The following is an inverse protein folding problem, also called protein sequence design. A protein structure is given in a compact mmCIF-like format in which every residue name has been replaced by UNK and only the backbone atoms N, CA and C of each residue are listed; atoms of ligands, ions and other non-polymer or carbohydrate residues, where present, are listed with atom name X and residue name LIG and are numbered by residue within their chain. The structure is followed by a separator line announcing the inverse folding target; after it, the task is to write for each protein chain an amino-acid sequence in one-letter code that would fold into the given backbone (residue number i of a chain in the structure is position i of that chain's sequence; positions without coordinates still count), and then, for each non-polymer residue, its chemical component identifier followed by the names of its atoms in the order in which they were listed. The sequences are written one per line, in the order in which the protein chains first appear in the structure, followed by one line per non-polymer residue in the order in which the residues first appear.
data_IF_870008707853
#
_entry.id   IF_870008707853
#
_cell.length_a   1.000
_cell.length_b   1.000
_cell.length_c   1.000
_cell.angle_alpha   90.00
_cell.angle_beta   90.00
_cell.angle_gamma   90.00
#
_symmetry.space_group_name_H-M   'P 1'
#
loop_
_entity.id
_entity.type
_entity.pdbx_description
1 polymer ?
#
# COMPACT_ATOMS: atom_id res chain seq x y z
N UNK A 1 -33.18 0.67 35.25
CA UNK A 1 -31.77 0.44 35.09
C UNK A 1 -30.96 -0.17 34.17
N UNK A 2 -30.89 -1.57 34.38
CA UNK A 2 -30.69 -2.50 33.36
C UNK A 2 -30.29 -1.85 31.64
N UNK A 3 -31.14 -1.44 31.05
CA UNK A 3 -31.39 -0.62 29.90
C UNK A 3 -30.34 0.27 29.18
N UNK A 4 -30.30 0.84 30.54
CA UNK A 4 -29.44 2.39 30.63
C UNK A 4 -27.85 1.72 30.72
N UNK A 5 -27.68 1.07 31.30
CA UNK A 5 -26.25 0.24 31.67
C UNK A 5 -26.05 -0.38 30.48
N UNK A 6 -26.76 -0.91 29.60
CA UNK A 6 -26.47 -1.54 28.68
C UNK A 6 -26.37 -0.60 27.34
N UNK A 7 -27.34 0.38 27.36
CA UNK A 7 -27.04 1.45 26.52
C UNK A 7 -25.84 2.48 27.06
N UNK A 8 -25.20 2.30 27.97
CA UNK A 8 -23.80 3.00 27.89
C UNK A 8 -22.84 2.32 27.75
N UNK A 9 -22.62 0.61 28.16
CA UNK A 9 -21.88 -0.06 27.65
C UNK A 9 -21.90 -0.11 25.88
N UNK A 10 -23.01 0.00 25.25
CA UNK A 10 -22.13 -0.30 23.63
C UNK A 10 -21.96 1.29 23.02
N UNK A 11 -22.52 2.18 23.93
CA UNK A 11 -21.70 3.52 23.51
C UNK A 11 -20.55 3.11 23.96
N UNK A 12 -19.64 2.78 24.72
CA UNK A 12 -18.66 2.73 25.00
C UNK A 12 -17.87 1.57 24.12
N UNK A 13 -18.41 0.56 23.67
CA UNK A 13 -17.60 -0.36 22.98
C UNK A 13 -17.51 0.58 21.49
N UNK A 14 -18.54 1.23 20.96
CA UNK A 14 -18.56 1.74 19.86
C UNK A 14 -17.54 3.04 19.60
N UNK A 15 -17.19 3.55 20.81
CA UNK A 15 -16.07 4.21 20.60
C UNK A 15 -15.29 3.93 20.79
N UNK A 16 -14.41 2.65 21.56
CA UNK A 16 -13.50 2.09 21.66
C UNK A 16 -12.92 1.12 20.10
N UNK A 17 -14.16 0.82 19.78
CA UNK A 17 -14.08 0.29 18.39
C UNK A 17 -13.82 1.60 17.41
N UNK A 18 -14.63 2.60 17.32
CA UNK A 18 -13.53 3.57 16.68
C UNK A 18 -12.34 4.22 16.68
N UNK A 19 -11.76 4.09 17.83
CA UNK A 19 -10.29 4.85 18.03
C UNK A 19 -9.65 3.52 17.71
N UNK A 20 -10.05 2.28 17.65
CA UNK A 20 -9.16 1.18 17.22
C UNK A 20 -8.88 1.18 15.77
N UNK A 21 -9.96 1.71 15.09
CA UNK A 21 -10.03 1.98 13.87
C UNK A 21 -9.23 2.82 13.36
N UNK A 22 -9.17 3.85 13.71
CA UNK A 22 -8.72 5.45 13.30
C UNK A 22 -7.49 4.71 13.79
N UNK A 23 -6.63 4.81 15.11
CA UNK A 23 -5.25 4.01 15.39
C UNK A 23 -4.82 3.18 14.25
N UNK A 24 -5.78 1.84 13.84
CA UNK A 24 -5.07 1.21 12.33
C UNK A 24 -4.74 1.94 11.23
N UNK A 25 -5.85 2.94 10.76
CA UNK A 25 -5.74 3.60 10.19
C UNK A 25 -4.54 4.70 9.87
N UNK A 26 -3.98 5.14 10.89
CA UNK A 26 -3.19 6.02 11.16
C UNK A 26 -1.69 5.29 11.11
N UNK A 27 -2.12 4.10 11.09
CA UNK A 27 -0.60 3.12 11.03
C UNK A 27 -0.29 2.97 10.19
N UNK A 28 -1.23 2.33 9.25
CA UNK A 28 -1.74 2.13 7.34
C UNK A 28 -1.15 3.49 6.80
N UNK A 29 -1.50 4.40 6.61
CA UNK A 29 -0.85 6.17 6.83
C UNK A 29 0.57 6.06 6.76
N UNK A 30 1.24 5.61 8.04
CA UNK A 30 2.44 5.87 8.09
C UNK A 30 3.65 4.74 7.05
N UNK A 31 2.67 3.73 7.33
CA UNK A 31 3.40 2.97 6.39
C UNK A 31 3.66 3.03 4.86
N UNK A 32 2.55 3.68 4.51
CA UNK A 32 2.04 4.04 3.13
C UNK A 32 2.76 5.16 2.83
N UNK A 33 3.76 6.37 3.92
CA UNK A 33 4.44 7.24 3.56
C UNK A 33 5.78 6.92 3.73
N UNK A 34 6.30 5.85 4.43
CA UNK A 34 7.54 5.23 4.37
C UNK A 34 8.03 4.90 2.99
N UNK A 35 6.49 4.07 2.58
CA UNK A 35 6.78 2.84 1.30
C UNK A 35 7.03 4.45 0.10
N UNK A 36 6.28 5.49 0.48
CA UNK A 36 6.34 6.74 -0.93
C UNK A 36 7.72 7.18 -0.98
N UNK A 37 8.04 7.23 0.19
CA UNK A 37 9.49 7.77 0.65
C UNK A 37 10.80 7.07 -0.12
N UNK A 38 10.74 5.47 0.06
CA UNK A 38 11.29 4.38 -0.45
C UNK A 38 11.21 4.44 -1.65
N UNK A 39 10.05 4.64 -2.62
CA UNK A 39 9.73 4.94 -4.16
C UNK A 39 10.65 6.04 -4.44
N UNK A 40 10.52 6.92 -3.94
CA UNK A 40 10.74 8.25 -4.52
C UNK A 40 12.17 8.34 -4.25
N UNK A 41 13.32 7.26 -3.30
CA UNK A 41 14.56 7.53 -3.39
C UNK A 41 14.77 6.66 -4.14
N UNK A 42 14.16 5.61 -4.96
CA UNK A 42 14.27 4.82 -5.67
C UNK A 42 14.31 5.42 -6.87
N UNK A 43 13.52 6.15 -7.38
CA UNK A 43 13.70 6.57 -9.20
C UNK A 43 14.53 8.11 -8.89
N UNK A 44 14.99 8.06 -7.84
CA UNK A 44 15.82 9.13 -7.87
C UNK A 44 17.43 8.54 -8.52
N UNK A 45 17.85 7.36 -7.32
CA UNK A 45 18.60 6.52 -8.19
C UNK A 45 18.68 5.86 -9.52
N UNK A 46 17.47 5.61 -10.02
CA UNK A 46 17.35 5.18 -11.26
C UNK A 46 17.72 6.46 -12.20
N UNK A 47 17.41 7.39 -11.93
CA UNK A 47 17.52 8.72 -12.91
C UNK A 47 19.24 9.18 -12.74
N UNK A 48 19.75 8.73 -12.24
CA UNK A 48 21.11 9.15 -11.86
C UNK A 48 22.33 8.61 -12.40
N UNK A 49 21.65 6.65 -12.24
CA UNK A 49 22.68 5.92 -13.07
C UNK A 49 21.67 6.22 -14.91
N UNK A 50 20.68 5.96 -14.86
CA UNK A 50 20.43 6.67 -16.65
C UNK A 50 21.60 7.81 -17.21
N UNK A 51 21.65 8.86 -16.38
CA UNK A 51 22.65 9.99 -16.17
C UNK A 51 23.99 9.66 -16.75
N UNK A 52 24.44 8.73 -15.60
CA UNK A 52 26.01 8.08 -15.83
C UNK A 52 26.00 7.44 -17.11
N UNK A 53 25.10 6.61 -17.44
CA UNK A 53 24.88 6.05 -18.89
C UNK A 53 25.32 6.41 -19.91
N UNK A 54 24.13 8.02 -20.07
CA UNK A 54 24.50 8.78 -20.91
C UNK A 54 25.80 9.13 -21.00
N UNK A 55 26.40 9.39 -20.32
CA UNK A 55 27.43 10.39 -20.31
C UNK A 55 28.41 9.59 -20.81
N UNK A 56 28.53 7.76 -19.86
CA UNK A 56 29.81 7.00 -20.79
C UNK A 56 29.24 7.13 -21.87
N UNK A 57 28.14 6.44 -22.47
CA UNK A 57 27.64 6.31 -24.15
C UNK A 57 28.05 8.01 -25.02
N UNK A 58 28.42 8.74 -24.58
CA UNK A 58 28.77 10.10 -25.50
C UNK A 58 30.44 10.34 -24.86
N UNK A 59 30.97 9.61 -24.23
CA UNK A 59 32.53 9.69 -23.61
C UNK A 59 33.15 8.48 -23.88
N UNK A 60 32.34 7.48 -24.37
CA UNK A 60 33.29 5.68 -24.51
C UNK A 60 33.78 6.42 -26.33
N UNK A 61 34.98 5.98 -26.13
CA UNK A 61 35.33 5.27 -27.42
C UNK A 61 34.54 4.11 -28.22
N UNK A 62 33.67 4.10 -29.27
CA UNK A 62 33.03 2.63 -29.53
C UNK A 62 33.44 1.48 -29.62
N UNK A 63 35.31 1.75 -29.43
CA UNK A 63 35.75 0.80 -29.54
C UNK A 63 36.61 -0.11 -28.17
N UNK A 64 36.17 0.76 -27.05
CA UNK A 64 36.07 0.24 -25.53
C UNK A 64 34.95 -0.61 -25.56
N UNK A 65 35.79 -1.72 -24.91
CA UNK A 65 34.91 -3.01 -24.88
C UNK A 65 34.88 -3.26 -22.98
N UNK A 66 35.35 -2.81 -22.36
CA UNK A 66 35.11 -2.12 -20.99
C UNK A 66 33.97 -1.26 -20.76
N UNK A 67 33.73 0.06 -21.85
CA UNK A 67 32.53 0.42 -21.76
C UNK A 67 31.31 -0.17 -22.02
N UNK A 68 31.27 -1.39 -23.33
CA UNK A 68 30.29 -2.09 -23.92
C UNK A 68 29.76 -3.30 -22.96
N UNK A 69 30.80 -3.72 -22.05
CA UNK A 69 29.92 -4.65 -20.93
C UNK A 69 29.61 -3.79 -19.72
N UNK A 70 29.98 -2.40 -19.17
CA UNK A 70 29.20 -1.49 -18.21
C UNK A 70 28.17 -1.21 -18.46
N UNK A 71 27.94 -0.43 -20.09
CA UNK A 71 26.28 -0.46 -20.69
C UNK A 71 25.27 -1.54 -20.51
N UNK A 72 25.95 -2.56 -21.06
CA UNK A 72 25.47 -4.04 -20.52
C UNK A 72 24.75 -4.42 -19.18
N UNK A 73 25.44 -4.65 -18.45
CA UNK A 73 25.08 -5.27 -17.02
C UNK A 73 24.32 -4.08 -16.42
N UNK A 74 24.55 -2.68 -16.72
CA UNK A 74 23.60 -1.61 -16.41
C UNK A 74 22.17 -1.84 -16.95
N UNK A 75 22.03 -2.07 -18.40
CA UNK A 75 20.91 -2.42 -19.11
C UNK A 75 20.18 -3.59 -18.18
N UNK A 76 21.28 -4.55 -17.98
CA UNK A 76 20.07 -6.14 -17.10
C UNK A 76 19.68 -5.52 -15.76
N UNK A 77 20.76 -4.87 -14.95
CA UNK A 77 20.22 -4.46 -13.74
C UNK A 77 18.89 -3.61 -14.12
N UNK A 78 18.84 -2.63 -14.91
CA UNK A 78 17.56 -1.81 -15.17
C UNK A 78 16.50 -2.78 -15.63
N UNK A 79 16.42 -3.81 -16.76
CA UNK A 79 15.44 -4.58 -16.72
C UNK A 79 14.81 -5.07 -15.57
N UNK A 80 15.74 -5.66 -14.79
CA UNK A 80 15.23 -6.45 -13.29
C UNK A 80 14.47 -5.23 -12.61
N UNK A 81 14.75 -4.04 -12.42
CA UNK A 81 14.15 -3.15 -11.32
C UNK A 81 12.89 -2.91 -12.32
N UNK A 82 12.73 -3.00 -13.49
CA UNK A 82 11.51 -2.65 -14.30
C UNK A 82 10.25 -4.07 -13.72
N UNK A 83 11.03 -5.07 -13.89
CA UNK A 83 10.28 -6.38 -13.40
C UNK A 83 9.82 -6.37 -12.39
N UNK A 84 10.69 -6.11 -11.16
CA UNK A 84 10.74 -5.82 -9.48
C UNK A 84 8.90 -4.77 -9.27
N UNK A 85 9.27 -4.13 -10.25
CA UNK A 85 8.48 -2.64 -10.11
C UNK A 85 6.71 -3.20 -10.07
N UNK A 86 6.91 -4.14 -11.43
CA UNK A 86 5.58 -4.54 -11.85
C UNK A 86 5.22 -5.49 -11.15
N UNK A 87 5.79 -6.31 -10.44
CA UNK A 87 5.79 -7.30 -9.49
C UNK A 87 4.99 -6.33 -8.21
N UNK A 88 5.36 -5.29 -7.97
CA UNK A 88 4.81 -4.74 -6.80
C UNK A 88 3.62 -3.45 -7.35
N UNK A 89 3.69 -3.35 -8.57
CA UNK A 89 2.37 -2.87 -8.74
C UNK A 89 1.17 -3.58 -8.59
N UNK A 90 1.52 -5.04 -9.26
CA UNK A 90 0.57 -5.85 -9.64
C UNK A 90 0.03 -6.45 -8.01
N UNK A 91 1.13 -6.61 -6.64
CA UNK A 91 0.46 -6.95 -5.45
C UNK A 91 0.06 -5.86 -4.77
N UNK A 92 0.26 -4.89 -5.19
CA UNK A 92 -0.48 -3.59 -4.88
C UNK A 92 -2.28 -3.65 -5.49
N UNK A 93 -2.38 -3.97 -6.88
CA UNK A 93 -3.66 -4.08 -7.15
C UNK A 93 -4.50 -4.87 -6.46
N UNK A 94 -3.84 -6.23 -6.28
CA UNK A 94 -4.26 -7.39 -5.74
C UNK A 94 -5.06 -6.83 -3.97
N UNK A 95 -3.88 -6.53 -3.35
CA UNK A 95 -4.14 -5.74 -2.02
C UNK A 95 -5.45 -4.55 -1.99
N UNK A 96 -5.79 -3.86 -2.83
CA UNK A 96 -6.92 -2.79 -3.12
C UNK A 96 -8.20 -3.76 -3.26
N UNK A 97 -7.86 -4.68 -4.02
CA UNK A 97 -9.29 -5.67 -4.53
C UNK A 97 -9.38 -6.40 -3.10
N UNK A 98 -8.73 -6.81 -2.39
CA UNK A 98 -8.63 -7.64 -0.99
C UNK A 98 -9.48 -6.81 0.00
N UNK A 99 -8.65 -5.91 -0.13
CA UNK A 99 -9.55 -4.42 0.91
C UNK A 99 -10.76 -4.31 0.64
N UNK A 100 -10.85 -3.96 -0.80
CA UNK A 100 -12.46 -3.71 -0.88
C UNK A 100 -13.85 -4.66 -0.29
N UNK A 101 -13.64 -5.96 -1.02
CA UNK A 101 -14.06 -7.15 -0.60
C UNK A 101 -14.41 -7.54 0.91
N UNK A 102 -12.96 -7.32 1.37
CA UNK A 102 -13.08 -7.22 3.18
C UNK A 102 -14.37 -5.98 3.58
N UNK A 103 -13.99 -4.70 2.94
CA UNK A 103 -15.06 -3.60 3.58
C UNK A 103 -16.26 -3.82 2.80
N UNK A 104 -16.65 -4.71 1.95
CA UNK A 104 -18.24 -5.42 1.18
C UNK A 104 -18.61 -6.02 2.46
N UNK A 105 -17.23 -6.88 3.06
CA UNK A 105 -18.31 -8.11 3.44
C UNK A 105 -18.12 -7.31 5.68
N UNK A 106 -17.07 -6.85 5.70
CA UNK A 106 -17.79 -5.89 7.25
C UNK A 106 -19.04 -4.71 7.21
N UNK A 107 -19.19 -4.15 5.90
CA UNK A 107 -20.63 -3.44 5.88
C UNK A 107 -21.60 -4.23 5.90
N UNK A 108 -21.94 -5.48 4.82
CA UNK A 108 -22.83 -6.33 5.22
C UNK A 108 -23.03 -6.91 6.43
N UNK A 109 -22.05 -7.60 6.90
CA UNK A 109 -21.88 -7.86 8.51
C UNK A 109 -23.04 -6.61 9.65
N UNK A 110 -22.54 -5.64 9.21
CA UNK A 110 -22.78 -4.42 10.07
C UNK A 110 -24.33 -4.16 9.74
N UNK A 111 -25.22 -4.18 8.45
CA UNK A 111 -26.19 -4.30 8.03
C UNK A 111 -27.12 -5.14 8.49
N UNK A 112 -26.48 -6.22 9.00
CA UNK A 112 -26.89 -7.74 9.15
C UNK A 112 -27.33 -7.52 11.04
N UNK A 113 -26.10 -6.66 11.54
CA UNK A 113 -26.44 -6.78 12.65
C UNK A 113 -27.26 -5.78 12.90
N UNK A 114 -27.75 -4.31 12.74
CA UNK A 114 -28.63 -3.45 12.33
C UNK A 114 -29.88 -4.02 12.18
N UNK A 115 -30.05 -4.80 11.66
CA UNK A 115 -31.14 -5.65 11.16
C UNK A 115 -31.98 -6.48 12.04
N UNK A 116 -30.23 -7.19 13.05
CA UNK A 116 -31.05 -8.29 13.98
C UNK A 116 -30.90 -7.57 15.03
N UNK A 117 -30.73 -6.39 15.56
CA UNK A 117 -30.40 -5.53 16.31
C UNK A 117 -31.52 -4.31 16.91
N UNK A 118 -32.32 -4.27 15.51
CA UNK A 118 -33.54 -3.26 15.28
C UNK A 118 -35.18 -3.77 16.03
N UNK A 119 -34.80 -5.37 15.44
CA UNK A 119 -36.43 -6.43 15.71
C UNK A 119 -36.93 -7.08 17.37
N UNK A 120 -36.41 -5.08 18.82
CA UNK A 120 -37.11 -6.01 19.75
C UNK A 120 -38.53 -5.47 19.46
N UNK A 121 -39.42 -6.54 19.62
CA UNK A 121 -40.54 -6.04 19.63
C UNK A 121 -41.25 -5.21 19.95
N UNK A 122 -42.30 -4.63 19.82
CA UNK A 122 -43.61 -3.85 20.14
C UNK A 122 -44.76 -5.25 20.24
N UNK A 123 -44.76 -5.75 21.48
CA UNK A 123 -46.02 -5.96 21.94
C UNK A 123 -46.37 -5.67 22.86
#
# INVERSE_FOLDING_TARGET
MLNSTRNNSLKMASMEQRKAYENEALIKILQLEKQLDAKQKLEMEIEELKGKLLVMKHLGDEDDAAVQNKIKEMNEELDQNIDEMKDLEDLNQALIIKERQSNDELQEARKELIAKGGGGKRE
#
